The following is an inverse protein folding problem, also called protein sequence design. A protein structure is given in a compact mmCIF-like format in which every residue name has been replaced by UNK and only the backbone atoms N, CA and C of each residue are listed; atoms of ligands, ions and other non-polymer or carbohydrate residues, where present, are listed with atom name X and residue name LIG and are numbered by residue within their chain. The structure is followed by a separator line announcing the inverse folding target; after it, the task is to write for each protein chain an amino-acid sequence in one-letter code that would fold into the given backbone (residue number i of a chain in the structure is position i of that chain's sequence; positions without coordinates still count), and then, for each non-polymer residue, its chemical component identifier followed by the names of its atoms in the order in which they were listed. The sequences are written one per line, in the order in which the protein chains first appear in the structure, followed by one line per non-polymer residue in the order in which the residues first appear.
data_IF_517518224481
#
_entry.id   IF_517518224481
#
_cell.length_a   1.000
_cell.length_b   1.000
_cell.length_c   1.000
_cell.angle_alpha   90.00
_cell.angle_beta   90.00
_cell.angle_gamma   90.00
#
_symmetry.space_group_name_H-M   'P 1'
#
loop_
_entity.id
_entity.type
_entity.pdbx_description
1 polymer ?
#
# COMPACT_ATOMS: atom_id res chain seq x y z
N UNK A 1 21.45 -2.97 -10.59
CA UNK A 1 21.07 -3.37 -9.67
C UNK A 1 19.84 -3.33 -9.31
N UNK A 2 18.94 -3.93 -8.18
CA UNK A 2 17.78 -3.61 -8.08
C UNK A 2 17.89 -4.56 -6.66
N UNK A 3 17.26 -3.62 -5.65
CA UNK A 3 16.89 -4.19 -4.40
C UNK A 3 16.00 -3.92 -3.68
N UNK A 4 15.10 -5.33 -2.93
CA UNK A 4 13.69 -5.15 -2.95
C UNK A 4 13.57 -5.98 -1.48
N UNK A 5 12.76 -5.58 -0.36
CA UNK A 5 11.99 -6.38 0.62
C UNK A 5 10.58 -5.35 0.96
N UNK A 6 9.95 -6.60 0.73
CA UNK A 6 8.23 -6.19 0.98
C UNK A 6 8.08 -6.07 2.09
N UNK A 7 7.61 -5.18 3.06
CA UNK A 7 7.07 -5.54 4.43
C UNK A 7 5.40 -5.90 4.61
N UNK A 8 4.93 -7.27 5.37
CA UNK A 8 4.06 -7.69 5.21
C UNK A 8 3.80 -8.12 7.01
N UNK A 9 2.70 -8.32 7.51
CA UNK A 9 1.94 -9.31 8.89
C UNK A 9 3.14 -10.64 8.79
N UNK A 10 3.87 -10.64 9.60
CA UNK A 10 4.31 -11.87 10.33
C UNK A 10 3.03 -12.89 9.97
N UNK A 11 3.40 -14.07 9.45
CA UNK A 11 2.20 -15.14 9.37
C UNK A 11 2.76 -16.61 9.00
N UNK A 12 2.29 -17.80 9.78
CA UNK A 12 2.31 -18.83 9.43
C UNK A 12 1.09 -19.23 8.75
N UNK A 13 1.08 -19.98 7.79
CA UNK A 13 2.79 -19.79 6.49
C UNK A 13 2.94 -18.42 5.94
N UNK A 14 4.24 -18.12 5.81
CA UNK A 14 4.24 -16.71 5.20
C UNK A 14 3.87 -16.28 4.37
N UNK A 15 3.76 -15.34 4.09
CA UNK A 15 3.02 -14.99 2.67
C UNK A 15 3.59 -14.95 1.58
N UNK A 16 5.00 -14.97 1.32
CA UNK A 16 5.93 -15.09 0.39
C UNK A 16 6.38 -16.22 0.33
N UNK A 17 6.89 -16.76 -0.77
CA UNK A 17 7.51 -17.81 -0.62
C UNK A 17 8.41 -17.65 -2.03
N UNK A 18 9.39 -18.22 -2.18
CA UNK A 18 10.79 -18.59 -3.72
C UNK A 18 9.84 -19.45 -4.56
N UNK A 19 10.10 -18.92 -5.48
CA UNK A 19 9.75 -19.49 -6.79
C UNK A 19 10.44 -19.76 -7.88
N UNK A 20 10.39 -20.13 -9.18
CA UNK A 20 10.88 -20.26 -10.09
C UNK A 20 10.19 -21.38 -11.39
N UNK A 21 9.95 -20.47 -12.52
CA UNK A 21 9.16 -20.71 -13.53
C UNK A 21 10.40 -21.26 -14.92
N UNK A 22 10.27 -22.55 -14.58
CA UNK A 22 11.72 -22.96 -16.17
C UNK A 22 11.23 -23.96 -17.26
N UNK A 23 11.16 -23.47 -17.84
CA UNK A 23 10.71 -23.94 -19.11
C UNK A 23 11.87 -24.84 -20.16
N UNK A 24 12.08 -26.42 -19.75
CA UNK A 24 13.02 -27.07 -20.66
C UNK A 24 13.43 -26.69 -21.60
N UNK A 25 12.43 -25.46 -22.49
CA UNK A 25 12.99 -25.65 -23.74
C UNK A 25 12.11 -24.44 -24.10
N UNK A 26 12.81 -23.09 -23.65
CA UNK A 26 12.20 -21.41 -23.74
C UNK A 26 11.63 -21.26 -25.08
N UNK A 27 10.85 -21.01 -25.28
CA UNK A 27 10.02 -20.85 -26.83
C UNK A 27 9.07 -20.55 -26.55
N UNK A 28 7.80 -20.10 -27.97
CA UNK A 28 6.52 -19.61 -27.66
C UNK A 28 5.48 -20.44 -27.22
N UNK A 29 5.81 -21.80 -27.00
CA UNK A 29 4.87 -22.09 -25.82
C UNK A 29 4.92 -22.21 -24.72
N UNK A 30 6.31 -22.13 -24.13
CA UNK A 30 6.69 -22.20 -22.67
C UNK A 30 7.96 -20.99 -22.78
N UNK A 31 7.50 -19.56 -22.36
CA UNK A 31 8.40 -18.21 -23.03
C UNK A 31 9.25 -18.45 -21.13
N UNK A 32 8.80 -19.09 -20.14
CA UNK A 32 9.11 -18.85 -19.09
C UNK A 32 10.53 -19.54 -18.36
N UNK A 33 11.47 -18.30 -18.34
CA UNK A 33 12.58 -18.68 -17.63
C UNK A 33 12.82 -17.36 -16.36
N UNK A 34 12.04 -17.70 -15.34
CA UNK A 34 11.78 -16.70 -14.44
C UNK A 34 12.04 -16.96 -12.57
N UNK A 35 12.97 -16.29 -12.07
CA UNK A 35 12.98 -16.86 -10.54
C UNK A 35 12.79 -15.68 -9.71
N UNK A 36 12.06 -15.80 -8.28
CA UNK A 36 11.88 -14.94 -7.67
C UNK A 36 10.93 -15.20 -6.34
N UNK A 37 10.50 -13.92 -6.16
CA UNK A 37 8.90 -14.66 -5.15
C UNK A 37 7.59 -14.26 -5.53
N UNK A 38 6.65 -15.04 -4.72
CA UNK A 38 5.20 -15.23 -5.60
C UNK A 38 4.51 -15.83 -3.93
N UNK A 39 3.31 -15.15 -3.93
CA UNK A 39 2.57 -15.83 -3.49
C UNK A 39 1.61 -17.29 -3.07
N UNK A 40 1.14 -18.00 -2.30
CA UNK A 40 0.63 -19.17 -2.07
C UNK A 40 -0.77 -19.28 -2.91
N UNK A 41 -0.78 -19.92 -3.74
CA UNK A 41 -1.98 -19.89 -4.40
C UNK A 41 -2.18 -19.03 -6.12
N UNK A 42 -1.41 -18.38 -6.04
CA UNK A 42 -0.92 -17.02 -7.61
C UNK A 42 0.26 -17.82 -8.03
N UNK A 43 -0.53 -18.11 -9.74
CA UNK A 43 0.71 -18.45 -10.16
C UNK A 43 1.65 -17.20 -11.08
N UNK A 44 3.25 -17.68 -11.31
CA UNK A 44 3.94 -16.47 -11.77
C UNK A 44 4.79 -16.18 -10.69
N UNK A 45 5.74 -14.91 -11.16
CA UNK A 45 6.87 -14.20 -9.96
C UNK A 45 6.35 -13.21 -10.25
N UNK A 46 6.23 -12.69 -8.87
CA UNK A 46 5.41 -11.03 -8.73
C UNK A 46 6.63 -10.70 -8.26
N UNK A 47 7.58 -10.68 -7.71
CA UNK A 47 8.91 -9.64 -7.71
C UNK A 47 10.16 -10.74 -7.98
N UNK A 48 10.77 -10.19 -8.95
CA UNK A 48 11.99 -11.46 -9.45
C UNK A 48 12.90 -10.89 -10.43
N UNK A 49 13.09 -11.65 -10.90
CA UNK A 49 13.91 -10.86 -12.25
C UNK A 49 13.88 -12.43 -13.42
N UNK A 50 14.04 -12.43 -14.82
CA UNK A 50 14.39 -12.94 -15.80
C UNK A 50 16.05 -12.59 -16.18
N UNK A 51 16.39 -13.67 -17.45
CA UNK A 51 17.31 -13.41 -18.12
C UNK A 51 17.75 -11.93 -18.87
N UNK A 52 16.80 -11.06 -18.57
CA UNK A 52 16.86 -9.65 -19.35
C UNK A 52 16.56 -8.44 -17.97
N UNK A 53 15.81 -8.90 -17.55
CA UNK A 53 14.93 -7.73 -16.49
C UNK A 53 14.74 -8.25 -15.31
N UNK A 54 14.80 -7.48 -14.34
CA UNK A 54 14.51 -7.39 -13.19
C UNK A 54 13.22 -6.59 -12.21
N UNK A 55 12.34 -6.46 -11.38
CA UNK A 55 11.56 -5.78 -10.72
C UNK A 55 11.36 -6.13 -9.93
N UNK A 56 10.87 -5.07 -8.66
CA UNK A 56 10.24 -4.96 -7.39
C UNK A 56 9.15 -4.08 -7.24
N UNK A 57 8.62 -4.01 -6.19
CA UNK A 57 7.69 -3.09 -5.84
C UNK A 57 7.53 -2.73 -4.50
N UNK A 58 7.06 -1.89 -4.23
CA UNK A 58 6.44 -0.97 -3.09
C UNK A 58 5.03 -1.01 -3.30
N UNK A 59 3.84 -0.51 -1.93
CA UNK A 59 2.59 -0.49 -2.28
C UNK A 59 2.76 1.11 -2.40
N UNK A 60 1.92 1.40 -3.34
CA UNK A 60 1.80 2.58 -3.88
C UNK A 60 0.45 3.55 -2.72
N UNK A 61 -0.32 3.14 -2.27
CA UNK A 61 -1.38 3.39 -1.65
C UNK A 61 -1.75 4.20 -2.26
N UNK A 62 -2.84 3.92 -3.20
CA UNK A 62 -3.47 4.76 -4.23
C UNK A 62 -4.75 4.87 -3.61
N UNK A 63 -5.85 5.93 -3.24
CA UNK A 63 -7.10 6.04 -2.99
C UNK A 63 -8.14 5.53 -3.87
N UNK A 64 -8.24 4.39 -3.72
CA UNK A 64 -9.21 3.49 -4.70
C UNK A 64 -10.23 2.70 -3.44
N UNK A 65 -10.83 3.68 -2.60
CA UNK A 65 -11.67 3.40 -2.15
C UNK A 65 -12.71 4.34 -1.45
N UNK A 66 -13.99 4.26 -1.65
CA UNK A 66 -15.03 5.22 -1.15
C UNK A 66 -15.99 4.81 0.03
N UNK A 67 -16.38 5.65 0.94
CA UNK A 67 -17.18 5.06 1.64
C UNK A 67 -18.71 6.18 0.81
N UNK A 68 -19.81 5.93 0.41
CA UNK A 68 -20.89 5.93 0.37
C UNK A 68 -21.90 6.00 1.48
N UNK A 69 -22.63 6.95 1.82
CA UNK A 69 -23.65 7.32 2.62
C UNK A 69 -24.89 7.15 2.05
N UNK A 70 -25.90 6.08 2.40
CA UNK A 70 -26.75 5.66 2.10
C UNK A 70 -28.04 6.00 2.52
N UNK A 71 -29.25 6.71 1.39
CA UNK A 71 -30.71 6.83 2.13
C UNK A 71 -31.41 5.32 1.59
N UNK A 72 -31.58 4.04 2.53
CA UNK A 72 -32.30 3.24 2.41
C UNK A 72 -33.63 3.56 2.70
N UNK A 73 -34.71 2.47 1.48
CA UNK A 73 -36.25 2.54 2.18
C UNK A 73 -36.57 1.39 1.91
N UNK A 74 -36.90 0.37 2.81
CA UNK A 74 -37.36 -0.86 2.56
C UNK A 74 -36.30 -1.72 1.45
N UNK A 75 -36.98 -1.95 0.07
CA UNK A 75 -36.09 -2.72 -1.11
C UNK A 75 -35.56 -1.82 -2.10
N UNK A 76 -35.57 -0.22 -1.68
CA UNK A 76 -34.82 0.78 -2.35
C UNK A 76 -34.06 1.64 -1.64
N UNK A 77 -33.16 2.24 -2.34
CA UNK A 77 -31.92 3.79 -2.35
C UNK A 77 -32.15 4.90 -3.11
N UNK A 78 -31.98 5.72 -2.65
CA UNK A 78 -32.18 7.26 -3.26
C UNK A 78 -30.49 7.32 -3.71
N UNK A 79 -31.05 7.71 -4.99
CA UNK A 79 -29.81 8.35 -6.34
C UNK A 79 -29.96 9.00 -7.01
N UNK A 80 -29.59 9.67 -6.82
CA UNK A 80 -29.46 11.77 -7.72
C UNK A 80 -31.29 11.86 -8.00
N UNK A 81 -31.44 11.98 -7.06
CA UNK A 81 -33.10 12.32 -6.64
C UNK A 81 -34.25 11.23 -7.37
N UNK A 82 -33.80 10.20 -7.48
CA UNK A 82 -34.29 8.68 -7.90
C UNK A 82 -34.32 7.31 -6.79
N UNK A 83 -35.32 6.80 -6.45
CA UNK A 83 -35.89 5.94 -5.95
C UNK A 83 -35.22 4.52 -7.02
N UNK A 84 -34.63 3.96 -6.64
CA UNK A 84 -33.52 2.60 -7.04
C UNK A 84 -33.91 1.08 -6.19
N UNK A 85 -34.03 -0.04 -7.39
CA UNK A 85 -34.26 -0.85 -6.32
C UNK A 85 -33.04 -1.71 -5.75
N UNK A 86 -32.70 -2.07 -4.62
CA UNK A 86 -31.44 -2.69 -4.53
C UNK A 86 -31.57 -3.93 -5.14
N UNK A 87 -30.32 -4.09 -5.52
CA UNK A 87 -29.48 -5.51 -5.86
C UNK A 87 -29.69 -6.44 -4.52
N UNK A 88 -30.39 -7.27 -4.46
CA UNK A 88 -30.44 -8.59 -3.02
C UNK A 88 -29.91 -9.66 -3.42
N UNK A 89 -28.84 -10.45 -2.40
CA UNK A 89 -28.68 -11.47 -2.94
C UNK A 89 -28.53 -12.46 -1.21
N UNK A 90 -28.91 -13.50 -1.40
CA UNK A 90 -28.69 -13.90 0.29
C UNK A 90 -27.53 -15.45 -0.05
N UNK A 91 -26.60 -15.19 0.61
CA UNK A 91 -25.55 -15.74 1.44
C UNK A 91 -25.59 -16.88 2.08
N UNK A 92 -24.83 -17.96 2.19
CA UNK A 92 -24.79 -18.91 3.34
C UNK A 92 -23.53 -19.72 3.00
N UNK A 93 -22.75 -19.02 4.98
CA UNK A 93 -21.45 -19.30 4.99
C UNK A 93 -21.71 -20.42 5.91
N UNK A 94 -20.80 -21.51 5.46
CA UNK A 94 -20.83 -22.86 6.49
C UNK A 94 -19.80 -22.50 7.43
N UNK A 95 -20.27 -23.05 8.78
CA UNK A 95 -19.21 -22.75 9.88
C UNK A 95 -19.04 -24.35 10.29
N UNK A 96 -17.79 -24.44 10.82
CA UNK A 96 -17.26 -25.62 10.85
C UNK A 96 -17.97 -26.02 12.68
N UNK A 97 -18.41 -27.13 12.81
CA UNK A 97 -19.14 -27.49 14.11
C UNK A 97 -20.40 -26.12 14.80
N UNK A 98 -20.96 -25.45 13.79
CA UNK A 98 -21.71 -24.57 13.89
C UNK A 98 -22.70 -24.99 12.74
N UNK A 99 -24.20 -24.73 12.84
CA UNK A 99 -25.19 -24.30 12.29
C UNK A 99 -24.65 -23.13 10.75
N UNK A 100 -25.03 -22.87 9.75
CA UNK A 100 -24.74 -22.17 8.68
C UNK A 100 -25.45 -20.47 9.05
N UNK A 101 -24.38 -19.94 8.90
CA UNK A 101 -25.42 -18.25 8.82
C UNK A 101 -25.31 -17.80 7.29
N UNK A 102 -26.52 -17.16 7.82
CA UNK A 102 -27.12 -16.87 6.32
C UNK A 102 -27.10 -15.36 6.24
N UNK A 103 -26.63 -14.61 5.52
CA UNK A 103 -26.41 -13.22 5.22
C UNK A 103 -27.17 -12.71 4.04
N UNK A 104 -27.75 -11.67 4.35
CA UNK A 104 -28.56 -10.97 3.07
C UNK A 104 -27.49 -10.04 2.45
N UNK A 105 -27.04 -9.82 1.31
CA UNK A 105 -25.89 -8.89 0.71
C UNK A 105 -27.13 -7.91 0.29
N UNK A 106 -27.18 -6.49 0.15
CA UNK A 106 -27.73 -5.60 -0.23
C UNK A 106 -26.95 -4.55 -0.86
N UNK A 107 -27.01 -4.54 -2.43
CA UNK A 107 -26.05 -3.61 -3.02
C UNK A 107 -26.64 -2.54 -3.83
N UNK A 108 -26.45 -1.28 -4.08
CA UNK A 108 -26.50 -0.05 -4.50
C UNK A 108 -25.90 0.07 -5.57
N UNK A 109 -25.83 1.31 -6.50
CA UNK A 109 -24.96 1.31 -7.73
C UNK A 109 -23.50 1.68 -6.85
N UNK A 110 -23.20 2.26 -5.57
CA UNK A 110 -21.90 2.49 -5.29
C UNK A 110 -21.10 0.97 -4.49
N UNK A 111 -21.90 0.18 -4.11
CA UNK A 111 -21.50 -0.76 -3.91
C UNK A 111 -22.18 -1.30 -2.73
N UNK A 112 -22.08 -3.01 -2.08
CA UNK A 112 -22.43 -3.42 -1.06
C UNK A 112 -22.65 -2.49 0.00
N UNK A 113 -23.88 -2.94 0.22
CA UNK A 113 -23.85 -2.09 1.78
C UNK A 113 -22.90 -3.28 2.62
N UNK A 114 -22.40 -2.08 3.99
CA UNK A 114 -21.26 -2.96 4.59
C UNK A 114 -21.86 -1.99 6.40
N UNK A 115 -22.78 -1.42 6.08
CA UNK A 115 -23.21 -0.75 7.62
C UNK A 115 -23.22 -1.71 8.66
N UNK A 116 -23.85 -3.14 8.20
CA UNK A 116 -23.50 -4.14 9.86
C UNK A 116 -22.41 -4.58 10.11
N UNK A 117 -21.42 -4.29 9.29
CA UNK A 117 -19.93 -4.76 9.61
C UNK A 117 -18.94 -3.91 10.26
N UNK A 118 -19.42 -2.21 9.85
CA UNK A 118 -18.59 -1.18 10.97
C UNK A 118 -19.33 -0.99 11.93
N UNK A 119 -18.57 -1.22 12.99
CA UNK A 119 -18.93 -1.23 14.68
C UNK A 119 -19.01 0.43 14.91
N UNK A 120 -20.75 0.71 15.46
CA UNK A 120 -20.43 1.80 15.66
C UNK A 120 -21.38 2.97 14.74
N UNK A 121 -21.09 2.43 13.43
CA UNK A 121 -21.86 3.11 12.17
C UNK A 121 -23.01 3.48 12.08
N UNK A 122 -23.56 2.61 13.08
CA UNK A 122 -25.75 2.83 13.12
C UNK A 122 -25.73 4.53 14.31
N UNK A 123 -24.91 4.62 14.76
CA UNK A 123 -25.00 5.78 16.19
C UNK A 123 -24.59 6.73 15.31
N UNK A 124 -23.17 6.51 14.41
CA UNK A 124 -22.63 7.55 13.72
C UNK A 124 -23.58 8.17 12.41
N UNK A 125 -24.46 7.45 11.97
CA UNK A 125 -24.96 8.31 10.70
C UNK A 125 -26.05 8.70 11.32
N UNK A 126 -26.81 9.00 12.52
CA UNK A 126 -27.81 9.74 12.98
C UNK A 126 -27.97 11.08 12.33
N UNK A 127 -26.38 11.54 12.48
CA UNK A 127 -26.43 13.69 12.16
C UNK A 127 -26.39 13.43 10.84
N UNK A 128 -26.09 12.37 10.07
CA UNK A 128 -25.69 12.71 8.76
C UNK A 128 -27.22 12.35 8.15
N UNK A 129 -28.19 12.00 7.90
CA UNK A 129 -29.65 11.74 7.40
C UNK A 129 -29.40 10.97 6.64
N UNK A 130 -28.21 9.75 6.70
CA UNK A 130 -28.10 8.74 5.99
C UNK A 130 -28.55 7.51 6.65
N UNK A 131 -29.26 6.24 6.58
CA UNK A 131 -29.01 5.03 7.35
C UNK A 131 -28.27 3.76 7.10
N UNK A 132 -27.72 3.90 5.69
CA UNK A 132 -26.48 2.93 5.53
C UNK A 132 -25.34 3.71 4.94
N UNK A 133 -24.35 2.65 4.66
CA UNK A 133 -23.06 2.89 4.16
C UNK A 133 -22.59 1.70 2.89
N UNK A 134 -22.33 2.17 1.96
CA UNK A 134 -22.01 1.94 0.71
C UNK A 134 -20.20 2.11 1.00
N UNK A 135 -20.12 0.52 0.09
CA UNK A 135 -18.48 0.71 -0.18
C UNK A 135 -18.30 0.52 -1.81
N UNK A 136 -17.46 1.66 -2.15
CA UNK A 136 -16.99 1.28 -3.62
C UNK A 136 -15.66 1.25 -3.45
N UNK A 137 -15.11 0.06 -4.19
CA UNK A 137 -13.70 -0.42 -4.01
C UNK A 137 -13.14 -0.77 -5.63
N UNK A 138 -12.04 -0.27 -6.26
CA UNK A 138 -11.98 -1.05 -7.45
C UNK A 138 -11.62 -2.37 -7.09
N UNK A 139 -11.58 -3.38 -6.07
CA UNK A 139 -11.13 -4.14 -5.80
C UNK A 139 -12.00 -5.62 -6.20
N UNK A 140 -13.62 -4.64 -6.14
CA UNK A 140 -14.64 -5.59 -5.98
C UNK A 140 -15.30 -5.32 -8.04
N UNK A 141 -14.49 -4.67 -8.46
CA UNK A 141 -14.57 -4.61 -10.27
C UNK A 141 -13.27 -5.83 -10.81
N UNK A 142 -14.30 -6.79 -11.62
CA UNK A 142 -13.48 -7.53 -12.31
C UNK A 142 -11.95 -7.24 -13.04
N UNK A 143 -11.22 -7.50 -12.60
CA UNK A 143 -9.28 -7.09 -12.87
C UNK A 143 -8.68 -8.27 -13.72
N UNK A 144 -7.45 -7.95 -14.45
CA UNK A 144 -6.53 -8.82 -15.29
C UNK A 144 -5.14 -8.67 -14.47
N UNK A 145 -4.97 -8.08 -13.42
CA UNK A 145 -3.74 -8.24 -12.71
C UNK A 145 -3.22 -9.79 -12.77
N UNK A 146 -3.89 -10.88 -12.59
CA UNK A 146 -2.65 -12.02 -13.19
C UNK A 146 -2.43 -11.85 -14.14
N UNK A 147 -3.00 -11.69 -15.27
CA UNK A 147 -2.56 -11.75 -16.49
C UNK A 147 -1.47 -10.82 -16.26
N UNK A 148 -1.42 -9.59 -16.14
CA UNK A 148 -0.12 -8.30 -16.46
C UNK A 148 1.10 -9.32 -15.51
N UNK A 149 1.02 -10.16 -14.97
CA UNK A 149 1.74 -10.78 -13.76
C UNK A 149 2.72 -11.60 -15.19
N UNK A 150 1.55 -12.48 -15.52
CA UNK A 150 2.58 -13.29 -16.76
C UNK A 150 3.01 -12.70 -17.98
N UNK A 151 2.65 -11.73 -18.06
CA UNK A 151 3.55 -10.65 -19.12
C UNK A 151 4.45 -10.56 -18.84
N UNK A 152 4.38 -9.97 -17.58
CA UNK A 152 5.69 -9.35 -16.78
C UNK A 152 6.36 -10.13 -16.82
N UNK A 153 6.75 -11.73 -16.42
CA UNK A 153 7.19 -12.44 -16.45
C UNK A 153 8.49 -12.62 -17.80
N UNK A 154 7.55 -12.52 -18.49
CA UNK A 154 7.89 -12.49 -20.57
C UNK A 154 8.73 -11.55 -20.86
N UNK A 155 8.56 -10.37 -19.87
CA UNK A 155 8.81 -8.69 -20.31
C UNK A 155 10.41 -9.19 -20.32
N UNK A 156 11.18 -8.35 -21.20
CA UNK A 156 12.74 -8.18 -21.92
C UNK A 156 12.95 -6.95 -22.05
N UNK A 157 12.50 -5.80 -21.89
CA UNK A 157 12.86 -4.73 -21.64
C UNK A 157 11.91 -3.54 -21.35
N UNK A 158 12.01 -2.56 -21.04
CA UNK A 158 11.56 -1.37 -20.59
C UNK A 158 9.93 -1.23 -20.94
N UNK A 159 9.90 -1.22 -22.94
CA UNK A 159 8.57 -1.25 -23.70
C UNK A 159 7.68 -2.27 -22.89
N UNK A 160 8.01 -3.80 -23.35
CA UNK A 160 7.41 -4.82 -22.94
C UNK A 160 7.11 -4.80 -21.54
N UNK A 161 7.75 -4.32 -20.37
CA UNK A 161 7.39 -3.92 -18.80
C UNK A 161 6.54 -3.32 -18.94
N UNK A 162 6.33 -2.15 -19.34
CA UNK A 162 4.78 -1.16 -19.28
C UNK A 162 4.13 -1.59 -20.02
N UNK A 163 4.30 -2.30 -21.34
CA UNK A 163 3.17 -3.00 -21.77
C UNK A 163 2.53 -3.93 -21.05
N UNK A 164 3.03 -4.98 -19.83
CA UNK A 164 2.78 -5.80 -19.40
C UNK A 164 2.10 -5.38 -18.06
N UNK A 165 2.28 -3.93 -17.63
CA UNK A 165 1.50 -3.27 -16.39
C UNK A 165 0.41 -2.65 -17.05
N UNK A 166 -0.09 -2.49 -18.29
CA UNK A 166 -0.89 -1.76 -18.84
C UNK A 166 -2.45 -2.65 -18.07
N UNK A 167 -2.36 -3.75 -17.64
CA UNK A 167 -3.60 -4.60 -17.13
C UNK A 167 -3.39 -5.18 -15.56
N UNK A 168 -2.71 -4.16 -14.89
CA UNK A 168 -2.16 -4.59 -13.90
C UNK A 168 -3.26 -3.39 -12.94
N UNK A 169 -4.06 -4.03 -12.79
CA UNK A 169 -5.34 -2.87 -11.73
C UNK A 169 -5.35 -2.79 -10.56
N UNK A 170 -5.30 -4.17 -10.32
CA UNK A 170 -5.23 -4.20 -8.23
C UNK A 170 -4.42 -4.90 -7.76
N UNK A 171 -3.55 -4.80 -6.54
CA UNK A 171 -3.97 -3.24 -6.06
C UNK A 171 -2.57 -2.37 -6.85
N UNK A 172 -2.43 -1.28 -6.24
CA UNK A 172 -1.89 -0.19 -7.19
C UNK A 172 -0.66 -0.48 -6.81
N UNK A 173 0.60 -0.41 -7.59
CA UNK A 173 1.77 -1.00 -7.02
C UNK A 173 2.30 0.08 -7.18
N UNK A 174 4.02 0.83 -6.83
CA UNK A 174 4.99 1.16 -7.25
C UNK A 174 5.97 0.22 -8.00
N UNK A 175 5.79 -0.26 -9.03
CA UNK A 175 6.98 -0.95 -9.60
C UNK A 175 8.27 -0.40 -10.16
N UNK A 176 9.52 -0.76 -9.48
CA UNK A 176 10.88 -0.64 -10.22
C UNK A 176 11.55 -1.33 -11.07
N UNK A 177 12.13 -1.35 -11.69
CA UNK A 177 12.76 -2.10 -13.45
C UNK A 177 14.17 -1.97 -13.23
N UNK A 178 15.09 -2.69 -13.67
CA UNK A 178 16.26 -2.70 -14.10
C UNK A 178 16.93 -3.86 -15.13
N UNK A 179 17.78 -3.47 -16.31
CA UNK A 179 17.79 -4.41 -17.12
C UNK A 179 19.49 -4.53 -17.14
N UNK A 180 19.51 -5.95 -18.02
CA UNK A 180 21.15 -5.96 -18.53
C UNK A 180 22.04 -4.91 -18.93
N UNK A 181 21.18 -4.17 -19.71
CA UNK A 181 21.78 -3.02 -20.85
C UNK A 181 21.96 -1.53 -20.05
N UNK A 182 21.64 -1.70 -18.42
CA UNK A 182 22.49 -0.71 -17.76
C UNK A 182 20.95 0.40 -17.46
N UNK A 183 19.84 0.22 -17.92
CA UNK A 183 18.69 0.96 -17.82
C UNK A 183 18.02 0.77 -16.40
N UNK A 184 17.61 1.56 -15.93
CA UNK A 184 16.63 2.12 -14.12
C UNK A 184 15.06 2.38 -14.57
N UNK A 185 14.27 1.85 -14.39
CA UNK A 185 12.43 2.46 -14.43
C UNK A 185 12.44 2.52 -13.22
N UNK A 186 10.85 3.77 -13.56
CA UNK A 186 10.27 3.13 -12.19
C UNK A 186 8.54 3.49 -13.28
N UNK A 187 7.12 2.61 -12.92
CA UNK A 187 6.03 2.67 -13.48
C UNK A 187 5.09 2.37 -11.86
N UNK A 188 4.62 3.41 -11.76
CA UNK A 188 3.04 3.39 -10.80
C UNK A 188 1.95 2.22 -11.75
N UNK A 189 1.12 1.79 -11.00
CA UNK A 189 -0.11 0.67 -11.26
C UNK A 189 -1.25 1.09 -10.40
N UNK A 190 -2.35 0.70 -10.98
CA UNK A 190 -3.19 0.47 -10.59
C UNK A 190 -4.42 0.93 -11.41
N UNK A 191 -6.11 0.62 -10.93
CA UNK A 191 -6.87 1.39 -11.29
C UNK A 191 -7.26 2.40 -10.30
N UNK A 192 -7.35 3.23 -10.53
CA UNK A 192 -7.68 5.00 -9.64
C UNK A 192 -8.27 6.20 -9.92
N UNK A 193 -9.34 5.63 -9.18
CA UNK A 193 -10.91 6.29 -9.82
C UNK A 193 -10.35 8.10 -9.58
N UNK A 194 -10.89 8.77 -10.98
CA UNK A 194 -11.28 10.40 -10.97
C UNK A 194 -12.76 10.16 -10.30
N UNK A 195 -12.92 10.97 -9.26
CA UNK A 195 -14.66 11.42 -8.67
C UNK A 195 -14.55 13.00 -9.40
N UNK A 196 -16.13 13.07 -9.19
CA UNK A 196 -16.59 14.62 -9.45
C UNK A 196 -16.18 15.12 -8.59
N UNK A 197 -15.71 15.03 -6.98
CA UNK A 197 -15.68 16.03 -5.77
C UNK A 197 -15.34 14.84 -5.15
N UNK A 198 -14.72 15.41 -4.13
CA UNK A 198 -13.74 15.11 -2.81
C UNK A 198 -12.88 14.37 -3.14
N UNK A 199 -11.98 13.73 -2.36
CA UNK A 199 -10.48 13.21 -2.25
C UNK A 199 -10.63 11.70 -1.65
N UNK A 200 -11.56 11.11 -1.35
CA UNK A 200 -11.94 9.59 -0.65
C UNK A 200 -11.47 9.75 0.91
N UNK A 201 -11.33 11.22 1.65
CA UNK A 201 -11.31 10.89 2.98
C UNK A 201 -12.06 10.91 3.95
N UNK A 202 -13.49 10.86 3.47
CA UNK A 202 -14.59 10.85 4.56
C UNK A 202 -15.62 10.29 3.36
N UNK A 203 -16.46 9.93 4.44
CA UNK A 203 -17.97 9.13 3.95
C UNK A 203 -18.48 10.36 2.92
N UNK A 204 -19.40 10.25 2.01
CA UNK A 204 -19.73 11.03 1.26
C UNK A 204 -21.25 11.21 0.71
N UNK A 205 -22.07 11.48 0.56
CA UNK A 205 -23.15 11.80 0.52
C UNK A 205 -23.41 10.95 -1.25
N UNK A 206 -24.26 9.77 -0.84
CA UNK A 206 -24.63 8.53 -2.52
C UNK A 206 -26.22 8.78 -2.59
N UNK A 207 -26.90 9.40 -1.93
CA UNK A 207 -27.74 10.05 -2.91
C UNK A 207 -28.10 11.05 -3.66
N UNK A 208 -26.63 11.87 -3.65
CA UNK A 208 -26.84 13.21 -4.49
C UNK A 208 -26.01 13.45 -5.78
N UNK A 209 -25.47 12.06 -6.33
CA UNK A 209 -24.66 11.94 -7.07
C UNK A 209 -23.46 12.49 -7.33
N UNK A 210 -23.05 13.67 -6.66
CA UNK A 210 -22.27 14.47 -6.86
C UNK A 210 -20.47 14.11 -6.45
N UNK A 211 -20.55 12.89 -6.09
CA UNK A 211 -19.34 12.05 -5.68
C UNK A 211 -18.89 11.27 -6.36
N UNK A 212 -19.45 10.60 -7.77
CA UNK A 212 -19.56 9.51 -8.05
C UNK A 212 -18.36 9.49 -8.89
N UNK A 213 -17.62 8.60 -9.03
CA UNK A 213 -16.74 8.26 -10.09
C UNK A 213 -16.72 8.01 -11.45
N UNK A 214 -16.30 9.41 -12.07
CA UNK A 214 -16.75 9.49 -13.44
C UNK A 214 -15.42 8.90 -14.10
N UNK A 215 -14.34 8.42 -14.04
CA UNK A 215 -13.74 8.00 -14.79
C UNK A 215 -12.39 7.08 -14.27
N UNK A 216 -11.42 6.86 -14.66
CA UNK A 216 -9.89 6.01 -14.04
C UNK A 216 -8.92 6.81 -14.50
N UNK A 217 -7.86 7.35 -13.78
CA UNK A 217 -6.38 7.71 -14.18
C UNK A 217 -5.98 6.68 -15.64
N UNK A 218 -5.99 7.37 -16.87
CA UNK A 218 -5.72 6.67 -17.91
C UNK A 218 -4.00 6.25 -17.16
N UNK A 219 -3.39 4.81 -17.82
CA UNK A 219 -2.32 4.27 -17.45
C UNK A 219 -1.18 5.24 -18.10
N UNK A 220 -1.31 5.73 -19.24
CA UNK A 220 -0.22 6.73 -19.83
C UNK A 220 -0.02 7.84 -18.71
N UNK A 221 -0.42 8.60 -18.22
CA UNK A 221 -0.99 9.02 -17.01
C UNK A 221 -0.66 9.08 -15.91
N UNK A 222 -0.20 7.96 -15.72
CA UNK A 222 0.68 7.18 -14.14
C UNK A 222 1.14 7.71 -14.11
N UNK A 223 2.39 8.07 -13.03
CA UNK A 223 3.69 8.33 -12.79
C UNK A 223 4.80 7.69 -13.16
N UNK A 224 5.72 7.49 -14.02
CA UNK A 224 6.83 7.01 -14.60
C UNK A 224 7.75 7.55 -14.98
N UNK A 225 8.78 7.00 -14.70
CA UNK A 225 10.48 7.58 -14.93
C UNK A 225 11.33 6.63 -15.34
N UNK A 226 11.93 7.11 -16.32
CA UNK A 226 13.23 5.81 -17.21
C UNK A 226 14.51 6.39 -17.50
N UNK A 227 15.38 6.25 -17.35
CA UNK A 227 16.85 6.36 -16.69
C UNK A 227 16.94 7.86 -16.63
N UNK A 228 16.25 8.06 -14.94
CA UNK A 228 16.61 9.30 -14.68
C UNK A 228 17.91 9.82 -14.34
N UNK A 229 18.58 11.09 -14.36
CA UNK A 229 19.55 11.97 -14.62
C UNK A 229 20.31 11.51 -13.55
N UNK A 230 19.81 11.01 -12.31
CA UNK A 230 20.30 11.33 -10.72
C UNK A 230 20.92 10.03 -10.54
N UNK A 231 20.64 9.01 -11.39
CA UNK A 231 21.12 7.46 -11.87
C UNK A 231 20.39 6.52 -10.48
N UNK A 232 19.51 7.13 -9.82
CA UNK A 232 19.12 5.75 -9.07
C UNK A 232 17.05 6.41 -9.11
N UNK A 233 16.54 5.30 -8.45
CA UNK A 233 15.43 5.13 -8.26
C UNK A 233 15.22 4.72 -6.48
N UNK A 234 14.24 5.45 -5.65
CA UNK A 234 13.83 5.01 -4.19
C UNK A 234 12.28 4.98 -4.38
N UNK A 235 11.62 3.74 -3.87
CA UNK A 235 9.98 3.82 -3.80
C UNK A 235 9.93 3.24 -2.11
N UNK A 236 9.32 3.73 -1.50
CA UNK A 236 9.08 3.22 0.17
C UNK A 236 7.58 3.66 0.63
N UNK A 237 6.69 3.42 -0.27
CA UNK A 237 5.50 4.28 -0.08
C UNK A 237 5.53 5.04 0.48
N UNK A 238 6.34 6.26 0.32
CA UNK A 238 6.19 8.01 0.32
C UNK A 238 5.95 8.39 -0.93
N UNK A 239 5.54 9.53 -0.91
CA UNK A 239 4.70 10.47 -1.95
C UNK A 239 5.75 10.45 -3.09
N UNK A 240 5.11 9.86 -4.33
CA UNK A 240 6.01 9.89 -5.69
C UNK A 240 5.67 10.48 -6.90
N UNK A 241 4.84 11.68 -6.34
CA UNK A 241 4.44 12.92 -7.01
C UNK A 241 4.51 14.36 -6.44
N UNK A 242 5.13 15.56 -7.24
CA UNK A 242 4.93 16.56 -6.27
C UNK A 242 3.37 17.13 -7.25
N UNK A 243 2.43 17.44 -6.21
CA UNK A 243 1.20 18.12 -6.77
C UNK A 243 1.50 19.47 -7.14
N UNK A 244 2.21 19.95 -7.34
CA UNK A 244 2.24 20.94 -8.02
C UNK A 244 2.66 20.43 -9.80
N UNK A 245 2.98 19.64 -9.72
CA UNK A 245 3.35 19.48 -11.63
C UNK A 245 2.75 18.29 -11.83
N UNK A 246 1.82 17.27 -11.10
CA UNK A 246 1.04 15.97 -11.34
C UNK A 246 -0.23 16.32 -10.51
N UNK A 247 -1.30 17.14 -11.51
CA UNK A 247 -2.61 17.13 -11.08
C UNK A 247 -3.60 16.63 -10.93
N UNK A 248 -3.15 15.21 -11.08
CA UNK A 248 -4.47 14.29 -10.85
C UNK A 248 -4.22 13.53 -9.24
N UNK A 249 -5.03 13.07 -8.39
CA UNK A 249 -4.98 12.40 -7.51
C UNK A 249 -4.99 11.31 -7.35
N UNK A 250 -3.62 10.96 -6.65
CA UNK A 250 -3.38 9.41 -6.36
C UNK A 250 -3.77 9.06 -4.97
N UNK A 251 -3.77 9.96 -3.69
CA UNK A 251 -3.89 9.46 -2.27
C UNK A 251 -3.41 11.19 -1.62
N UNK A 252 -3.86 11.31 -0.58
CA UNK A 252 -3.75 12.19 0.58
C UNK A 252 -2.75 11.06 1.88
N UNK A 253 -2.58 10.37 1.61
CA UNK A 253 -2.18 9.00 2.80
C UNK A 253 -1.20 8.63 2.56
N UNK A 254 -0.17 9.13 2.26
CA UNK A 254 1.33 8.68 1.66
C UNK A 254 2.26 8.19 3.24
N UNK A 255 2.41 7.89 3.22
CA UNK A 255 3.85 7.37 4.37
C UNK A 255 4.85 8.64 4.36
N UNK A 256 4.85 8.96 5.76
CA UNK A 256 6.09 10.07 6.41
C UNK A 256 7.48 10.56 5.62
N UNK A 257 7.62 9.36 4.64
CA UNK A 257 9.54 9.62 3.89
C UNK A 257 10.58 9.67 4.54
N UNK A 258 10.39 9.05 5.84
CA UNK A 258 11.18 8.77 6.61
C UNK A 258 12.00 7.57 6.14
N UNK A 259 12.02 6.38 5.27
CA UNK A 259 12.61 4.95 4.88
C UNK A 259 13.10 5.78 3.72
N UNK A 260 12.02 6.61 2.79
CA UNK A 260 13.00 6.87 1.48
C UNK A 260 13.75 7.74 1.62
N UNK A 261 13.86 8.75 2.65
CA UNK A 261 14.91 9.51 2.78
C UNK A 261 16.03 8.95 3.57
N UNK A 262 15.92 8.14 4.63
CA UNK A 262 17.06 7.40 4.44
C UNK A 262 17.68 6.37 3.74
N UNK A 263 16.66 5.78 2.43
CA UNK A 263 17.44 4.90 1.72
C UNK A 263 18.33 6.32 0.84
N UNK A 264 17.45 6.68 0.62
CA UNK A 264 18.36 8.01 -0.67
C UNK A 264 19.44 8.63 0.24
N UNK A 265 19.72 8.97 1.27
CA UNK A 265 20.85 9.95 1.53
C UNK A 265 22.08 8.36 1.78
N UNK A 266 21.33 7.02 2.34
CA UNK A 266 22.37 6.25 2.13
C UNK A 266 23.06 5.38 1.00
N UNK A 267 22.20 5.72 -0.19
CA UNK A 267 22.53 5.83 -1.42
C UNK A 267 23.45 6.28 -2.22
N UNK A 268 22.62 8.14 -1.88
CA UNK A 268 23.84 8.85 -2.51
C UNK A 268 25.04 8.81 -1.94
N UNK A 269 25.70 8.16 -0.69
CA UNK A 269 27.14 8.29 0.24
C UNK A 269 27.58 6.78 -0.81
N UNK A 270 26.84 6.20 -1.02
CA UNK A 270 27.40 4.58 -1.53
C UNK A 270 27.94 5.03 -3.37
N UNK A 271 27.41 5.76 -3.56
CA UNK A 271 26.87 6.49 -5.08
C UNK A 271 28.54 7.28 -5.21
N UNK A 272 28.81 8.32 -4.13
CA UNK A 272 29.53 9.17 -3.94
C UNK A 272 31.03 8.30 -3.42
N UNK A 273 30.98 7.11 -3.13
CA UNK A 273 32.35 6.31 -2.98
C UNK A 273 32.19 5.45 -3.89
N UNK A 274 31.51 5.22 -5.42
CA UNK A 274 31.76 4.41 -5.83
C UNK A 274 31.55 2.63 -5.53
N UNK A 275 30.95 3.02 -4.41
CA UNK A 275 30.30 0.98 -3.97
C UNK A 275 28.73 1.10 -3.98
N UNK A 276 28.24 0.88 -5.68
CA UNK A 276 27.11 0.52 -5.29
C UNK A 276 26.84 -0.82 -6.00
N UNK A 277 27.13 -1.97 -4.54
CA UNK A 277 26.93 -3.26 -4.73
C UNK A 277 26.16 -3.60 -3.47
N UNK A 278 25.92 -5.49 -3.98
CA UNK A 278 25.23 -5.96 -2.90
C UNK A 278 24.98 -5.98 -1.31
N UNK A 279 26.55 -5.69 -0.90
CA UNK A 279 27.25 -5.44 0.44
C UNK A 279 26.67 -4.15 0.80
N UNK A 280 26.42 -2.76 -0.14
CA UNK A 280 25.81 -1.64 -0.29
C UNK A 280 24.38 -1.87 0.13
N UNK A 281 23.76 -2.77 -0.88
CA UNK A 281 21.99 -2.85 -0.30
C UNK A 281 22.01 -3.91 0.73
N UNK A 282 22.72 -4.65 1.19
CA UNK A 282 22.63 -4.75 2.41
C UNK A 282 22.49 -4.36 3.97
N UNK A 283 23.70 -3.22 3.35
CA UNK A 283 23.97 -2.19 4.75
C UNK A 283 22.71 -1.13 4.94
N UNK A 284 21.93 -0.68 3.43
CA UNK A 284 20.55 -0.11 3.29
C UNK A 284 19.28 -0.91 3.75
N UNK A 285 19.69 -2.16 3.61
CA UNK A 285 18.51 -2.75 4.09
C UNK A 285 18.29 -3.29 5.58
N UNK A 286 19.41 -3.65 6.19
CA UNK A 286 19.43 -3.64 7.39
C UNK A 286 19.85 -2.28 8.61
N UNK A 287 19.49 -1.46 7.93
CA UNK A 287 19.28 0.26 8.42
C UNK A 287 18.22 0.14 9.74
N UNK A 288 18.85 0.11 11.19
CA UNK A 288 17.95 0.19 12.19
C UNK A 288 17.61 1.41 12.78
N UNK A 289 18.25 2.55 12.44
CA UNK A 289 17.83 3.82 12.87
C UNK A 289 16.34 4.48 12.72
N UNK A 290 16.04 4.87 13.85
CA UNK A 290 14.72 5.67 14.03
C UNK A 290 14.97 7.28 13.79
N UNK A 291 14.29 7.90 13.02
CA UNK A 291 14.32 9.09 12.77
C UNK A 291 12.66 9.84 13.72
N UNK A 292 11.97 8.70 14.07
CA UNK A 292 11.30 9.54 15.41
C UNK A 292 11.60 9.72 16.67
N UNK A 293 12.74 8.75 16.82
CA UNK A 293 13.35 8.64 18.37
C UNK A 293 14.14 10.21 18.18
N UNK A 294 15.00 10.68 16.93
CA UNK A 294 15.79 11.74 17.03
C UNK A 294 15.22 13.20 16.84
N UNK A 295 13.98 13.41 16.69
CA UNK A 295 12.59 14.53 16.92
C UNK A 295 12.04 13.77 18.95
N UNK A 296 11.85 13.01 19.39
CA UNK A 296 11.37 12.82 20.31
C UNK A 296 12.02 12.83 22.03
N UNK A 297 13.18 12.60 21.08
CA UNK A 297 14.51 12.14 22.49
C UNK A 297 14.89 12.89 22.89
N UNK A 298 14.63 14.85 22.30
CA UNK A 298 15.28 15.57 23.01
C UNK A 298 14.07 16.39 23.86
N UNK A 299 13.05 16.25 23.52
CA UNK A 299 11.28 16.60 24.58
C UNK A 299 11.57 15.32 25.22
N UNK A 300 11.32 14.64 25.70
CA UNK A 300 11.91 13.29 26.59
C UNK A 300 12.78 13.62 27.53
N UNK A 301 14.00 13.99 27.24
CA UNK A 301 15.23 14.40 28.26
C UNK A 301 14.85 15.79 28.86
N UNK A 302 13.83 16.51 28.61
CA UNK A 302 13.65 17.64 28.99
C UNK A 302 12.40 17.08 30.30
N UNK A 303 11.68 16.02 30.15
CA UNK A 303 10.51 16.28 30.90
C UNK A 303 11.02 15.81 32.34
N UNK A 304 10.65 16.31 33.20
CA UNK A 304 11.10 16.63 34.56
C UNK A 304 10.85 15.57 35.18
N UNK A 305 11.24 14.04 34.85
CA UNK A 305 10.93 13.01 36.27
C UNK A 305 11.61 12.35 37.44
N UNK A 306 11.29 11.88 37.60
CA UNK A 306 11.44 11.56 39.38
C UNK A 306 11.82 9.98 39.67
N UNK A 307 12.55 9.94 40.58
CA UNK A 307 12.90 8.45 40.96
C UNK A 307 13.64 7.74 39.87
N UNK A 308 13.38 6.05 39.61
CA UNK A 308 13.64 5.26 38.82
C UNK A 308 13.67 5.76 37.45
N UNK A 309 13.17 6.64 37.38
CA UNK A 309 12.11 7.06 35.97
C UNK A 309 13.58 7.87 35.20
N UNK A 310 14.54 8.43 35.81
CA UNK A 310 15.54 9.24 35.37
C UNK A 310 16.88 8.30 35.35
N UNK A 311 16.58 7.18 36.21
CA UNK A 311 18.02 5.91 35.67
C UNK A 311 17.42 5.49 33.84
N UNK A 312 15.65 5.54 33.60
CA UNK A 312 15.60 5.33 32.43
C UNK A 312 15.91 6.25 31.13
N UNK A 313 15.42 7.84 31.82
CA UNK A 313 15.53 8.13 30.90
C UNK A 313 17.13 8.62 30.36
N UNK A 314 18.32 8.66 31.07
CA UNK A 314 19.60 8.65 31.06
C UNK A 314 19.81 7.51 29.91
N UNK A 315 18.93 6.03 29.98
CA UNK A 315 19.80 5.25 28.45
C UNK A 315 19.40 6.03 27.22
N UNK A 316 18.81 7.19 27.02
CA UNK A 316 18.58 8.00 26.04
C UNK A 316 19.51 9.16 25.88
N UNK A 317 20.41 8.90 26.79
CA UNK A 317 21.30 10.18 26.50
C UNK A 317 23.09 9.33 26.09
N UNK A 318 23.34 9.78 24.60
CA UNK A 318 24.19 9.56 23.83
C UNK A 318 23.89 8.17 23.03
N UNK A 319 22.71 7.91 22.84
CA UNK A 319 21.84 7.02 22.25
C UNK A 319 21.82 7.80 20.87
N UNK A 320 22.38 6.64 19.97
CA UNK A 320 22.53 7.22 18.23
C UNK A 320 21.26 7.26 17.29
N UNK A 321 19.92 6.63 17.94
CA UNK A 321 18.71 6.54 18.17
C UNK A 321 18.88 5.23 17.04
N UNK A 322 19.49 4.28 16.92
CA UNK A 322 19.86 2.79 16.29
C UNK A 322 18.98 1.74 16.94
N UNK A 323 18.22 0.70 16.34
CA UNK A 323 17.35 0.13 17.21
C UNK A 323 17.93 -1.51 16.77
N UNK A 324 19.19 -1.51 16.92
CA UNK A 324 19.90 -2.63 17.18
C UNK A 324 19.35 -3.88 18.32
N UNK A 325 19.35 -4.60 17.97
CA UNK A 325 19.31 -6.26 19.22
C UNK A 325 19.39 -5.65 20.68
N UNK A 326 20.53 -5.38 20.32
CA UNK A 326 21.39 -5.05 22.37
C UNK A 326 21.18 -3.73 22.69
N UNK A 327 20.01 -2.92 21.82
CA UNK A 327 20.23 -1.65 22.65
C UNK A 327 18.99 -1.72 23.82
N UNK A 328 19.24 -1.08 24.43
CA UNK A 328 18.55 -0.61 25.89
C UNK A 328 17.57 0.13 25.68
N UNK A 329 18.17 1.76 25.14
CA UNK A 329 17.68 2.92 24.95
C UNK A 329 16.66 2.65 23.84
N UNK A 330 16.96 1.82 22.62
CA UNK A 330 15.35 1.60 21.67
C UNK A 330 14.50 0.83 22.63
N UNK A 331 14.78 0.01 23.42
CA UNK A 331 13.75 -1.22 23.95
C UNK A 331 12.70 0.45 24.80
N UNK A 332 13.39 1.16 26.00
CA UNK A 332 12.82 2.08 26.42
C UNK A 332 12.11 3.22 25.71
N UNK A 333 12.73 3.32 24.55
CA UNK A 333 12.14 4.70 24.20
C UNK A 333 10.90 4.04 23.20
N UNK A 334 10.93 2.54 22.08
CA UNK A 334 9.52 1.99 22.18
C UNK A 334 8.43 1.86 23.05
N UNK A 335 8.91 1.43 24.18
CA UNK A 335 7.80 1.61 25.63
C UNK A 335 7.31 2.72 25.90
N UNK A 336 8.43 3.68 26.01
CA UNK A 336 7.53 5.56 25.96
C UNK A 336 6.93 5.65 24.54
N UNK A 337 7.33 5.87 23.58
CA UNK A 337 6.37 5.69 22.57
C UNK A 337 4.75 4.79 22.43
N UNK A 338 4.75 3.41 23.14
CA UNK A 338 3.47 3.14 23.17
C UNK A 338 2.81 4.05 23.92
N UNK A 339 3.15 3.75 25.70
CA UNK A 339 2.50 4.38 25.84
C UNK A 339 2.18 6.08 26.18
N UNK A 340 2.97 6.95 25.47
CA UNK A 340 2.75 8.11 24.69
C UNK A 340 1.49 8.23 23.85
N UNK A 341 1.29 7.25 22.60
CA UNK A 341 0.33 6.92 21.73
C UNK A 341 -0.70 6.47 22.40
N UNK A 342 -0.93 6.15 23.59
CA UNK A 342 -2.21 5.26 24.21
C UNK A 342 -2.28 5.97 25.55
N UNK A 343 -2.09 7.07 26.25
CA UNK A 343 -2.31 8.26 27.02
C UNK A 343 -2.73 9.34 26.57
N UNK A 344 -2.44 9.13 25.34
CA UNK A 344 -3.07 10.47 24.73
C UNK A 344 -3.97 10.14 23.65
N UNK A 345 -4.05 9.24 23.27
CA UNK A 345 -5.64 9.36 22.15
C UNK A 345 -6.55 7.77 22.71
N UNK A 346 -6.37 7.33 23.46
CA UNK A 346 -7.25 5.92 24.02
C UNK A 346 -8.36 6.32 24.20
N UNK A 347 -8.60 7.31 24.88
CA UNK A 347 -9.92 7.55 25.69
C UNK A 347 -10.46 8.93 23.99
N UNK A 348 -9.74 8.94 23.36
CA UNK A 348 -10.48 9.97 21.83
C UNK A 348 -10.36 9.15 20.64
N UNK A 349 -9.91 7.72 20.69
CA UNK A 349 -9.91 6.84 19.42
C UNK A 349 -11.13 6.07 20.25
N UNK A 350 -12.40 5.75 19.30
CA UNK A 350 -13.42 4.48 19.77
C UNK A 350 -12.63 3.06 20.13
#
# INVERSE_FOLDING_TARGET
MLANDPHLGAAMPSVWYQAGLHCRTPGPACPFDVTGFTFSGLPGVVIGHNARIAWGFTNLGPDVTDLFLEKVTGGTYESAGRQKPLVTRTEQIKVAGADPVTLTVNTTDDGPLITDVIAGAGDTLKDSGANAVALRWTALDPGRTADALFALDTAHDWASFRAALRTFQVPGQNLVYADTDGNIGYQATGTVPVRARGDGRWPVPGWTGEYAWTSTIPYDELPSVFNPAEGYIVTANDAVVDPQRYPLLLTEDWSYGYRSQRILDQLREAVGAGKVDADAMARIQGDTHNPVAEALVPALLKAGVTGDATKALDLLRGWDFSQDKDSAAAAYFNAVWRHVLTDTFNDDLP
#
